data_IF_534595425420
#
_entry.id   IF_534595425420
#
_cell.length_a   1.000
_cell.length_b   1.000
_cell.length_c   1.000
_cell.angle_alpha   90.00
_cell.angle_beta   90.00
_cell.angle_gamma   90.00
#
_symmetry.space_group_name_H-M   'P 1'
#
loop_
_entity.id
_entity.type
_entity.pdbx_description
1 polymer ?
#
# COMPACT_ATOMS: atom_id res chain seq x y z
N UNK A 1 -7.61 -34.70 6.56
CA UNK A 1 -6.31 -34.82 5.89
C UNK A 1 -5.81 -35.52 5.20
N UNK A 2 -6.35 -37.01 5.11
CA UNK A 2 -5.30 -38.22 3.96
C UNK A 2 -6.15 -37.68 2.50
N UNK A 3 -7.09 -36.86 2.37
CA UNK A 3 -7.87 -37.08 1.43
C UNK A 3 -7.34 -35.81 0.38
N UNK A 4 -6.84 -35.03 1.20
CA UNK A 4 -5.76 -33.54 0.74
C UNK A 4 -4.42 -33.70 0.61
N UNK A 5 -3.77 -34.62 1.35
CA UNK A 5 -2.24 -35.23 0.76
C UNK A 5 -2.45 -35.70 -0.01
N UNK A 6 -3.47 -36.22 -0.23
CA UNK A 6 -3.70 -37.40 -1.77
C UNK A 6 -3.81 -36.48 -2.97
N UNK A 7 -4.74 -35.41 -2.96
CA UNK A 7 -4.80 -34.51 -4.04
C UNK A 7 -3.30 -33.60 -4.17
N UNK A 8 -2.50 -33.37 -3.17
CA UNK A 8 -1.43 -32.95 -3.08
C UNK A 8 0.09 -33.49 -3.84
N UNK A 9 0.04 -35.11 -3.50
CA UNK A 9 0.47 -35.79 -4.39
C UNK A 9 0.53 -35.68 -5.59
N UNK A 10 -0.51 -35.87 -6.27
CA UNK A 10 -0.99 -36.30 -7.47
C UNK A 10 -0.77 -34.90 -8.62
N UNK A 11 -0.93 -33.72 -7.75
CA UNK A 11 -0.78 -32.56 -8.57
C UNK A 11 1.00 -32.27 -8.88
N UNK A 12 1.97 -32.48 -7.43
CA UNK A 12 2.88 -32.46 -7.96
C UNK A 12 3.63 -34.00 -8.51
N UNK A 13 3.16 -34.89 -8.71
CA UNK A 13 3.72 -36.01 -9.82
C UNK A 13 3.42 -35.84 -11.29
N UNK A 14 1.95 -34.57 -11.40
CA UNK A 14 1.79 -34.39 -12.55
C UNK A 14 2.82 -33.16 -13.25
N UNK A 15 3.31 -31.78 -11.98
CA UNK A 15 4.32 -30.99 -12.18
C UNK A 15 5.09 -31.78 -12.89
N UNK A 16 5.82 -32.73 -11.86
CA UNK A 16 7.32 -33.39 -12.49
C UNK A 16 6.96 -33.98 -13.83
N UNK A 17 6.19 -34.56 -13.93
CA UNK A 17 6.06 -35.06 -15.46
C UNK A 17 5.96 -34.22 -16.94
N UNK A 18 6.21 -32.86 -16.48
CA UNK A 18 5.69 -32.10 -17.38
C UNK A 18 7.20 -31.44 -17.72
N UNK A 19 7.87 -31.59 -16.43
CA UNK A 19 9.62 -31.18 -16.59
C UNK A 19 10.21 -32.12 -18.02
N UNK A 20 9.56 -33.73 -17.51
CA UNK A 20 10.28 -35.10 -18.24
C UNK A 20 9.89 -34.79 -19.64
N UNK A 21 8.70 -34.42 -20.38
CA UNK A 21 8.13 -34.37 -21.08
C UNK A 21 9.15 -33.27 -22.34
N UNK A 22 9.90 -32.38 -21.80
CA UNK A 22 10.50 -30.61 -22.42
C UNK A 22 11.71 -31.75 -23.10
N UNK A 23 12.07 -32.71 -22.88
CA UNK A 23 13.50 -33.55 -23.15
C UNK A 23 13.71 -34.34 -24.19
N UNK A 24 12.55 -34.71 -24.91
CA UNK A 24 12.65 -35.64 -25.95
C UNK A 24 11.85 -35.63 -27.17
N UNK A 25 12.95 -34.93 -28.40
CA UNK A 25 12.80 -34.74 -29.73
C UNK A 25 12.61 -35.50 -30.42
N UNK A 26 11.74 -36.80 -31.61
CA UNK A 26 12.44 -37.40 -32.22
C UNK A 26 12.99 -37.41 -33.56
N UNK A 27 14.41 -38.00 -34.17
CA UNK A 27 14.70 -37.70 -35.52
C UNK A 27 14.30 -38.60 -36.24
N UNK A 28 13.55 -37.78 -37.44
CA UNK A 28 13.70 -38.29 -38.68
C UNK A 28 12.99 -37.22 -39.66
N UNK A 29 13.44 -36.77 -40.25
CA UNK A 29 13.16 -37.01 -42.11
C UNK A 29 13.93 -35.53 -42.91
N UNK A 30 14.75 -35.66 -43.65
CA UNK A 30 15.30 -34.43 -44.66
C UNK A 30 14.59 -34.13 -45.81
N UNK A 31 14.20 -32.48 -46.05
CA UNK A 31 15.37 -32.36 -47.01
C UNK A 31 14.80 -30.32 -46.60
N UNK A 32 15.91 -30.24 -47.72
CA UNK A 32 15.86 -28.65 -47.88
C UNK A 32 16.14 -27.31 -47.02
N UNK A 33 17.23 -26.51 -47.97
CA UNK A 33 17.56 -24.83 -47.82
C UNK A 33 17.01 -24.11 -46.72
N UNK A 34 15.96 -23.86 -46.62
CA UNK A 34 14.89 -22.96 -45.45
C UNK A 34 15.44 -23.64 -44.18
N UNK A 35 15.43 -25.17 -43.91
CA UNK A 35 16.18 -25.50 -42.28
C UNK A 35 17.40 -24.50 -41.86
N UNK A 36 18.53 -25.18 -42.73
CA UNK A 36 19.78 -23.91 -42.52
C UNK A 36 19.07 -22.36 -42.45
N UNK A 37 18.72 -21.99 -43.12
CA UNK A 37 18.04 -20.69 -42.97
C UNK A 37 17.43 -20.46 -42.09
N UNK A 38 16.20 -21.51 -41.20
CA UNK A 38 15.76 -21.11 -40.12
C UNK A 38 16.76 -21.16 -38.71
N UNK A 39 17.80 -22.10 -38.89
CA UNK A 39 18.60 -22.60 -38.03
C UNK A 39 19.82 -21.25 -37.66
N UNK A 40 20.02 -21.01 -38.72
CA UNK A 40 20.69 -19.13 -38.70
C UNK A 40 19.85 -18.73 -38.02
N UNK A 41 18.64 -18.25 -38.68
CA UNK A 41 17.64 -16.96 -37.54
C UNK A 41 17.62 -17.31 -36.32
N UNK A 42 17.56 -18.75 -36.34
CA UNK A 42 17.42 -19.11 -34.83
C UNK A 42 18.00 -19.07 -33.85
N UNK A 43 19.29 -19.43 -34.63
CA UNK A 43 21.00 -19.18 -33.68
C UNK A 43 21.20 -17.70 -33.38
N UNK A 44 20.76 -16.71 -34.16
CA UNK A 44 20.87 -15.48 -34.39
C UNK A 44 19.83 -15.03 -33.20
N UNK A 45 18.69 -15.16 -33.27
CA UNK A 45 17.97 -14.90 -32.28
C UNK A 45 18.21 -15.50 -31.10
N UNK A 46 18.60 -16.64 -30.89
CA UNK A 46 18.97 -16.95 -29.64
C UNK A 46 20.56 -16.42 -28.91
N UNK A 47 21.08 -16.36 -30.10
CA UNK A 47 22.60 -15.49 -29.55
C UNK A 47 21.98 -13.76 -29.13
N UNK A 48 21.03 -13.07 -29.35
CA UNK A 48 20.57 -11.85 -29.63
C UNK A 48 19.64 -12.13 -28.30
N UNK A 49 18.92 -12.76 -27.68
CA UNK A 49 18.18 -13.39 -26.98
C UNK A 49 19.31 -13.95 -25.24
N UNK A 50 19.73 -14.35 -25.65
CA UNK A 50 21.35 -14.95 -25.14
C UNK A 50 21.89 -13.58 -24.52
N UNK A 51 22.58 -12.72 -25.48
CA UNK A 51 22.87 -11.35 -24.89
C UNK A 51 21.67 -10.35 -24.38
N UNK A 52 20.69 -10.01 -24.60
CA UNK A 52 19.77 -9.41 -24.06
C UNK A 52 19.57 -10.33 -22.04
N UNK A 53 19.50 -11.61 -22.31
CA UNK A 53 19.10 -12.13 -20.82
C UNK A 53 20.80 -11.78 -20.13
N UNK A 54 21.97 -12.48 -20.72
CA UNK A 54 22.73 -11.99 -20.10
C UNK A 54 23.10 -10.30 -20.00
N UNK A 55 22.25 -9.58 -20.55
CA UNK A 55 22.77 -8.00 -20.31
C UNK A 55 21.19 -7.45 -19.58
N UNK A 56 20.42 -8.48 -19.31
CA UNK A 56 18.90 -8.33 -18.46
C UNK A 56 19.48 -9.10 -16.99
N UNK A 57 20.37 -9.84 -16.43
CA UNK A 57 21.48 -10.31 -15.97
C UNK A 57 21.76 -9.52 -15.34
N UNK A 58 22.98 -9.37 -15.93
CA UNK A 58 23.53 -7.46 -15.74
C UNK A 58 23.11 -6.47 -14.95
N UNK A 59 21.92 -6.09 -15.48
CA UNK A 59 20.99 -5.36 -15.11
C UNK A 59 20.32 -4.96 -13.67
N UNK A 60 19.88 -6.98 -13.68
CA UNK A 60 19.49 -7.33 -12.43
C UNK A 60 20.85 -7.66 -11.19
N UNK A 61 21.40 -7.79 -11.45
CA UNK A 61 22.74 -8.14 -10.79
C UNK A 61 23.48 -6.24 -10.30
N UNK A 62 23.37 -5.44 -11.20
CA UNK A 62 23.26 -4.14 -11.09
C UNK A 62 22.63 -3.40 -10.24
N UNK A 63 21.01 -3.65 -10.08
CA UNK A 63 19.83 -3.31 -9.17
C UNK A 63 19.68 -4.46 -7.86
N UNK A 64 20.24 -5.25 -8.09
CA UNK A 64 20.34 -6.50 -6.58
C UNK A 64 21.57 -5.96 -6.09
N UNK A 65 22.57 -5.29 -6.85
CA UNK A 65 23.46 -4.52 -5.78
C UNK A 65 23.68 -3.59 -5.74
N UNK A 66 22.50 -2.81 -6.06
CA UNK A 66 22.20 -1.49 -5.66
C UNK A 66 20.96 -1.71 -4.63
N UNK A 67 20.04 -2.77 -4.57
CA UNK A 67 19.46 -2.71 -3.80
C UNK A 67 19.72 -3.77 -2.20
N UNK A 68 20.44 -4.31 -2.37
CA UNK A 68 21.70 -5.02 -1.50
C UNK A 68 22.47 -4.22 -0.60
N UNK A 69 23.01 -2.88 -1.30
CA UNK A 69 24.04 -2.18 -0.84
C UNK A 69 23.23 -1.17 -0.08
N UNK A 70 21.30 -0.77 -0.95
CA UNK A 70 20.38 -0.15 -0.48
C UNK A 70 19.73 -1.02 1.32
N UNK A 71 20.30 -1.74 1.14
CA UNK A 71 20.00 -3.16 2.53
C UNK A 71 21.11 -3.12 3.54
N UNK A 72 22.10 -2.79 3.38
CA UNK A 72 23.35 -3.11 4.14
C UNK A 72 23.88 -1.47 4.46
N UNK A 73 22.97 0.08 3.60
CA UNK A 73 22.44 1.04 4.25
C UNK A 73 21.47 0.82 4.52
N UNK A 74 20.62 0.56 5.79
CA UNK A 74 19.10 0.66 6.05
C UNK A 74 18.51 2.08 5.54
N UNK A 75 17.64 1.77 4.67
CA UNK A 75 16.96 3.09 3.98
C UNK A 75 15.44 3.12 4.22
N UNK A 76 14.99 4.01 4.93
CA UNK A 76 13.38 3.83 4.89
C UNK A 76 12.69 3.78 3.88
N UNK A 77 11.28 3.74 4.00
CA UNK A 77 10.69 3.90 2.86
C UNK A 77 10.64 5.40 1.90
N UNK A 78 11.25 6.54 2.15
CA UNK A 78 11.29 7.74 1.91
C UNK A 78 12.83 8.22 1.44
N UNK A 79 13.78 6.88 0.76
CA UNK A 79 15.16 6.35 0.19
C UNK A 79 15.86 7.14 0.59
N UNK A 80 16.21 7.35 2.17
CA UNK A 80 17.26 7.81 2.70
C UNK A 80 18.11 7.01 3.72
N UNK A 81 19.52 7.17 3.50
CA UNK A 81 20.49 6.43 4.61
C UNK A 81 19.71 7.02 6.00
N UNK A 82 19.20 6.22 6.56
CA UNK A 82 19.05 5.87 8.06
C UNK A 82 20.36 6.58 9.22
N UNK A 83 20.50 7.89 9.04
CA UNK A 83 21.85 8.64 10.12
C UNK A 83 20.96 9.25 10.69
N UNK A 84 21.30 8.70 12.74
CA UNK A 84 20.14 8.93 13.54
C UNK A 84 19.69 8.30 14.20
N UNK A 85 19.17 8.71 15.61
CA UNK A 85 18.64 8.13 16.26
C UNK A 85 17.42 7.38 15.83
N UNK A 86 16.72 7.88 14.85
CA UNK A 86 15.27 7.18 14.68
C UNK A 86 15.51 5.82 13.75
N UNK A 87 16.34 5.59 13.57
CA UNK A 87 16.90 4.37 12.72
C UNK A 87 16.92 2.86 14.15
N UNK A 88 16.81 3.15 15.22
CA UNK A 88 17.06 2.57 16.41
C UNK A 88 15.92 2.24 17.40
N UNK A 89 14.91 2.48 16.66
CA UNK A 89 13.37 2.46 17.76
C UNK A 89 13.45 0.90 17.39
N UNK A 90 13.01 0.18 18.82
CA UNK A 90 12.92 -1.25 18.55
C UNK A 90 11.57 -1.52 18.55
N UNK A 91 11.43 -2.45 17.87
CA UNK A 91 10.12 -3.24 17.12
C UNK A 91 9.21 -3.48 18.27
N UNK A 92 9.70 -3.72 19.07
CA UNK A 92 8.54 -3.61 20.24
C UNK A 92 8.05 -2.86 20.81
N UNK A 93 8.62 -1.43 20.49
CA UNK A 93 7.47 -0.46 20.23
C UNK A 93 6.44 0.39 19.45
N UNK A 94 6.72 -0.57 18.32
CA UNK A 94 6.27 -0.37 17.18
C UNK A 94 4.39 -0.01 17.60
N UNK A 95 3.87 -0.34 18.63
CA UNK A 95 2.17 0.24 18.68
C UNK A 95 2.46 1.62 18.55
N UNK A 96 3.34 2.42 18.44
CA UNK A 96 3.00 3.77 18.50
C UNK A 96 4.57 4.39 16.93
N UNK A 97 3.74 4.27 16.30
CA UNK A 97 4.15 5.32 14.57
C UNK A 97 4.56 6.24 15.11
N UNK A 98 4.20 7.01 16.67
CA UNK A 98 4.66 8.62 17.03
C UNK A 98 6.31 8.44 17.30
N UNK A 99 6.73 7.78 17.45
CA UNK A 99 8.55 7.52 18.24
C UNK A 99 8.88 8.06 17.16
N UNK A 100 9.16 7.48 16.12
CA UNK A 100 10.41 7.42 14.99
C UNK A 100 9.75 9.04 14.27
N UNK A 101 8.40 9.47 14.22
CA UNK A 101 8.61 10.50 13.38
C UNK A 101 8.97 11.62 14.20
N UNK A 102 8.87 11.74 15.25
CA UNK A 102 8.99 12.58 16.65
C UNK A 102 10.65 12.55 16.41
N UNK A 103 11.71 11.57 16.51
CA UNK A 103 13.00 11.48 16.43
C UNK A 103 13.17 11.88 15.06
N UNK A 104 13.06 11.48 13.94
CA UNK A 104 13.41 11.97 12.67
C UNK A 104 12.96 13.60 12.27
N UNK A 105 11.54 14.08 12.86
CA UNK A 105 11.51 15.13 12.88
C UNK A 105 12.61 16.04 13.80
N UNK A 106 13.03 15.70 14.95
CA UNK A 106 14.32 15.73 15.68
C UNK A 106 15.30 16.18 15.27
N UNK A 107 16.03 14.97 14.73
CA UNK A 107 16.73 15.18 13.77
C UNK A 107 17.50 16.09 12.76
N UNK A 108 16.08 16.71 12.01
CA UNK A 108 15.66 17.68 11.13
C UNK A 108 15.88 18.91 10.99
N UNK A 109 15.67 19.45 12.47
CA UNK A 109 14.94 20.30 13.23
C UNK A 109 16.93 20.65 14.00
N UNK A 110 17.36 20.07 14.16
CA UNK A 110 18.64 19.96 15.13
C UNK A 110 19.33 21.36 14.60
N UNK A 111 19.88 20.95 13.24
CA UNK A 111 20.40 22.45 12.91
C UNK A 111 19.55 23.32 12.84
N UNK A 112 18.41 23.47 13.35
CA UNK A 112 17.57 25.24 12.84
C UNK A 112 17.58 25.68 14.51
N UNK A 113 17.22 24.62 15.25
CA UNK A 113 16.94 25.04 16.61
C UNK A 113 17.10 23.66 17.49
N UNK A 114 18.49 23.95 17.98
CA UNK A 114 18.66 22.86 19.22
C UNK A 114 17.42 22.82 20.50
N UNK A 115 17.24 23.72 20.93
CA UNK A 115 16.50 23.20 21.93
C UNK A 115 14.72 22.61 21.38
N UNK A 116 14.37 22.99 20.40
CA UNK A 116 13.30 22.48 19.86
C UNK A 116 13.57 20.83 19.58
N UNK A 117 14.68 20.47 18.61
CA UNK A 117 14.74 19.45 18.97
C UNK A 117 15.41 18.53 20.20
N UNK A 118 15.69 19.05 21.27
CA UNK A 118 15.66 18.69 22.57
C UNK A 118 14.11 18.20 22.90
N UNK A 119 13.10 19.72 22.80
CA UNK A 119 11.90 18.74 23.36
C UNK A 119 11.36 17.65 22.89
N UNK A 120 11.54 17.91 21.30
CA UNK A 120 10.70 16.52 20.70
C UNK A 120 11.96 15.42 21.27
N UNK A 121 13.11 15.23 21.44
CA UNK A 121 13.38 13.96 22.12
C UNK A 121 13.21 13.55 23.09
N UNK A 122 13.02 14.39 24.01
CA UNK A 122 12.60 14.26 25.65
C UNK A 122 11.15 14.34 25.57
N UNK A 123 9.78 14.71 24.29
CA UNK A 123 9.11 13.77 24.46
C UNK A 123 8.77 12.29 23.86
N UNK A 124 9.82 12.29 22.62
CA UNK A 124 9.88 10.67 22.41
C UNK A 124 10.28 9.97 23.41
N UNK A 125 11.29 10.30 24.40
CA UNK A 125 11.49 9.62 25.26
C UNK A 125 10.48 9.37 26.71
N UNK A 126 9.73 10.03 26.94
CA UNK A 126 8.62 10.31 27.87
C UNK A 126 7.61 9.40 27.34
N UNK A 127 7.01 8.95 25.87
CA UNK A 127 6.27 8.44 25.14
C UNK A 127 7.06 6.75 24.91
N UNK A 128 8.11 6.60 25.02
CA UNK A 128 8.43 5.14 25.44
C UNK A 128 8.87 4.94 26.54
N UNK A 129 9.06 5.67 27.75
CA UNK A 129 9.11 5.51 29.23
C UNK A 129 7.57 4.83 29.88
N UNK A 130 6.61 5.79 29.06
CA UNK A 130 5.48 5.47 29.55
C UNK A 130 4.69 3.95 28.83
N UNK A 131 4.94 3.67 27.14
CA UNK A 131 4.62 2.02 27.00
C UNK A 131 5.45 1.08 27.52
N UNK A 132 6.89 1.17 27.74
CA UNK A 132 7.31 -0.17 28.65
C UNK A 132 8.28 0.71 29.92
N UNK A 133 7.57 1.02 30.98
CA UNK A 133 8.16 1.33 32.14
C UNK A 133 9.92 0.53 32.76
N UNK A 134 9.65 -0.54 32.65
CA UNK A 134 10.49 -1.45 32.80
C UNK A 134 11.27 -2.16 31.91
N UNK A 135 11.19 -1.27 30.75
CA UNK A 135 12.05 -1.49 29.79
C UNK A 135 12.50 -3.30 29.23
N UNK A 136 11.14 -3.59 29.33
CA UNK A 136 10.77 -5.30 29.14
C UNK A 136 11.44 -5.63 27.82
N UNK A 137 10.65 -5.10 26.63
CA UNK A 137 10.93 -4.91 25.39
C UNK A 137 12.24 -5.30 24.80
N UNK A 138 12.60 -6.39 23.99
CA UNK A 138 14.10 -6.17 23.25
C UNK A 138 14.48 -4.87 22.36
N UNK A 139 15.65 -4.65 23.29
CA UNK A 139 16.31 -3.09 22.70
C UNK A 139 15.70 -2.33 23.22
N UNK A 140 14.79 -1.37 23.95
CA UNK A 140 13.94 -0.77 24.88
C UNK A 140 15.08 0.09 25.85
N UNK A 141 15.65 -0.71 26.38
CA UNK A 141 16.59 -0.24 27.54
C UNK A 141 17.73 0.29 26.82
N UNK A 142 18.09 -0.05 25.69
CA UNK A 142 19.73 0.19 25.40
C UNK A 142 18.85 1.90 24.38
N UNK A 143 17.75 1.61 23.88
CA UNK A 143 17.08 2.94 23.22
C UNK A 143 16.96 3.88 24.15
N UNK A 144 16.28 3.46 24.90
CA UNK A 144 16.22 4.56 26.14
C UNK A 144 17.61 5.36 26.53
N UNK A 145 18.51 4.45 26.60
CA UNK A 145 19.97 5.16 27.39
C UNK A 145 20.66 5.22 26.38
N UNK A 146 20.30 5.42 25.15
CA UNK A 146 21.23 6.04 24.05
C UNK A 146 20.29 7.49 23.90
N UNK A 147 18.87 7.25 23.86
CA UNK A 147 18.13 8.50 23.44
C UNK A 147 18.56 9.36 24.65
N UNK A 148 18.79 9.17 25.97
CA UNK A 148 18.83 9.79 27.34
C UNK A 148 20.88 10.61 27.11
N UNK A 149 21.45 9.71 26.37
CA UNK A 149 22.78 10.44 26.32
C UNK A 149 22.93 11.55 25.51
N UNK A 150 22.33 11.08 24.33
CA UNK A 150 21.71 12.04 23.32
C UNK A 150 20.91 13.55 23.34
N UNK A 151 20.36 13.45 24.52
CA UNK A 151 19.62 14.32 25.52
C UNK A 151 20.53 15.33 26.00
N UNK A 152 21.40 14.36 26.70
CA UNK A 152 22.28 14.76 27.55
C UNK A 152 23.55 15.80 26.82
N UNK A 153 23.79 15.30 25.49
CA UNK A 153 24.91 15.72 24.89
C UNK A 153 24.55 17.17 24.16
N UNK A 154 23.01 16.66 23.67
CA UNK A 154 22.42 18.37 23.38
C UNK A 154 22.22 19.12 23.78
N UNK A 155 22.38 19.19 25.83
CA UNK A 155 22.24 19.96 26.51
C UNK A 155 23.98 20.46 27.21
N UNK A 156 24.54 18.90 27.13
CA UNK A 156 26.20 19.64 27.07
C UNK A 156 26.92 20.50 26.05
N UNK A 157 25.99 20.52 24.81
CA UNK A 157 27.12 21.97 23.98
C UNK A 157 26.52 23.42 23.96
N UNK A 158 25.24 23.91 24.76
CA UNK A 158 25.07 24.76 25.18
C UNK A 158 25.35 25.21 26.60
N UNK A 159 26.27 26.11 26.71
CA UNK A 159 26.72 26.77 27.63
C UNK A 159 26.24 27.20 28.96
N UNK A 160 26.22 25.62 30.16
CA UNK A 160 26.38 26.32 31.35
C UNK A 160 25.15 27.00 31.92
N UNK A 161 23.78 27.15 31.23
CA UNK A 161 22.78 27.81 31.65
C UNK A 161 21.48 26.56 32.61
N UNK A 162 20.98 26.83 33.69
CA UNK A 162 19.87 26.26 34.37
C UNK A 162 18.67 26.47 33.47
N UNK A 163 18.65 24.97 33.04
CA UNK A 163 17.25 25.14 31.29
C UNK A 163 16.12 25.46 32.32
N UNK A 164 15.23 26.21 31.92
CA UNK A 164 14.07 27.12 32.53
C UNK A 164 12.82 26.08 31.35
N UNK A 165 12.54 25.12 31.58
CA UNK A 165 11.40 23.98 30.98
C UNK A 165 10.10 25.06 31.20
N UNK A 166 10.11 25.76 31.86
CA UNK A 166 8.46 26.60 32.06
C UNK A 166 8.19 27.59 30.18
N UNK A 167 9.05 27.57 29.54
CA UNK A 167 9.05 28.34 28.60
C UNK A 167 9.34 27.49 27.42
N UNK A 168 9.12 26.10 27.71
CA UNK A 168 9.37 25.33 26.40
C UNK A 168 8.35 25.08 25.65
N UNK A 169 6.91 25.18 26.18
CA UNK A 169 5.69 25.02 25.24
C UNK A 169 5.92 26.71 24.69
N UNK A 170 5.92 27.68 24.85
CA UNK A 170 6.02 28.61 24.57
C UNK A 170 6.81 29.20 22.77
N UNK A 171 7.90 28.63 23.39
CA UNK A 171 9.18 27.66 22.66
C UNK A 171 8.65 27.59 20.85
N UNK A 172 7.79 26.32 21.41
CA UNK A 172 7.47 25.35 20.68
C UNK A 172 6.18 26.00 19.79
N UNK A 173 5.59 26.53 20.55
CA UNK A 173 4.63 27.62 19.79
C UNK A 173 5.21 28.80 18.63
N UNK A 174 6.10 29.49 19.09
CA UNK A 174 6.75 30.82 18.59
C UNK A 174 7.30 29.64 17.05
N UNK A 175 8.01 28.35 17.55
CA UNK A 175 8.93 27.82 16.34
C UNK A 175 8.14 27.39 15.59
N UNK A 176 7.22 26.90 15.80
CA UNK A 176 6.01 26.35 14.56
C UNK A 176 5.47 27.42 13.73
N UNK A 177 5.34 28.55 14.40
CA UNK A 177 4.69 29.77 13.62
C UNK A 177 5.91 30.33 12.55
N UNK A 178 7.10 30.08 13.23
CA UNK A 178 8.64 30.38 12.63
C UNK A 178 8.90 29.78 11.46
N UNK A 179 8.45 28.16 11.72
CA UNK A 179 8.80 27.44 10.93
C UNK A 179 7.76 27.19 9.54
N UNK A 180 6.89 27.67 9.74
CA UNK A 180 6.09 27.97 8.97
C UNK A 180 5.80 28.97 8.16
N UNK A 181 6.67 30.22 8.19
CA UNK A 181 6.91 31.00 7.29
C UNK A 181 7.83 31.01 7.17
N UNK A 182 9.08 30.85 7.64
CA UNK A 182 10.78 30.41 6.50
C UNK A 182 10.01 29.43 5.54
N UNK A 183 9.70 28.30 5.81
CA UNK A 183 9.02 27.31 4.90
C UNK A 183 8.30 27.24 3.68
N UNK A 184 7.64 29.14 3.63
CA UNK A 184 6.51 29.59 2.93
C UNK A 184 5.37 28.34 2.66
N UNK A 185 5.32 27.94 3.56
CA UNK A 185 3.86 26.81 3.92
C UNK A 185 2.83 27.64 3.10
N UNK A 186 2.41 28.36 3.16
CA UNK A 186 1.18 28.56 2.25
C UNK A 186 1.39 28.78 0.60
N UNK A 187 2.65 29.56 0.35
CA UNK A 187 3.23 29.03 -1.25
C UNK A 187 3.05 27.53 -1.61
N UNK A 188 3.94 26.94 -0.48
CA UNK A 188 4.36 25.10 -0.79
C UNK A 188 2.95 24.73 -1.27
N UNK A 189 1.38 24.97 -0.53
CA UNK A 189 0.47 24.61 -0.74
C UNK A 189 -0.58 24.94 -1.91
N UNK A 190 -0.08 26.24 -2.62
CA UNK A 190 -0.86 27.02 -3.36
C UNK A 190 -0.09 26.07 -4.81
N UNK A 191 1.19 26.04 -4.79
CA UNK A 191 2.03 25.59 -5.77
C UNK A 191 1.18 24.06 -5.88
N UNK A 192 1.13 23.03 -4.76
CA UNK A 192 0.66 21.91 -5.04
C UNK A 192 -0.86 22.31 -5.58
N UNK A 193 -1.70 22.94 -4.88
CA UNK A 193 -3.01 23.13 -5.72
C UNK A 193 -2.98 23.44 -7.24
N UNK A 194 -2.02 24.21 -7.69
CA UNK A 194 -1.74 24.85 -8.84
C UNK A 194 -1.00 23.65 -9.85
N UNK A 195 -0.16 22.36 -9.19
CA UNK A 195 0.35 21.56 -9.99
C UNK A 195 -0.38 20.29 -10.14
N UNK A 196 -1.27 20.29 -9.24
CA UNK A 196 -2.70 19.16 -9.73
C UNK A 196 -3.66 19.80 -10.34
N UNK A 197 -3.81 21.32 -10.72
CA UNK A 197 -4.71 21.52 -11.40
C UNK A 197 -4.32 21.64 -12.38
N UNK A 198 -3.07 22.26 -12.80
CA UNK A 198 -2.19 22.58 -14.16
C UNK A 198 -2.51 20.77 -14.79
N UNK A 199 -3.17 19.98 -15.62
CA UNK A 199 -3.02 19.08 -16.53
C UNK A 199 -1.33 18.87 -17.80
N UNK A 200 -0.99 19.44 -17.24
CA UNK A 200 -0.04 20.15 -17.70
C UNK A 200 1.86 19.57 -17.07
N UNK A 201 2.07 18.22 -17.94
CA UNK A 201 2.96 17.85 -16.70
C UNK A 201 4.25 18.65 -17.42
N UNK A 202 4.80 19.52 -16.39
CA UNK A 202 6.16 20.18 -16.84
C UNK A 202 7.08 19.30 -17.36
N UNK A 203 7.87 19.18 -17.93
CA UNK A 203 8.81 18.04 -18.43
C UNK A 203 10.05 18.04 -17.82
N UNK A 204 9.92 18.80 -16.55
CA UNK A 204 11.35 18.36 -15.30
C UNK A 204 10.99 17.83 -14.48
N UNK A 205 11.15 16.51 -14.73
CA UNK A 205 10.48 15.63 -13.56
C UNK A 205 11.23 15.04 -11.85
N UNK A 206 12.55 15.53 -12.33
CA UNK A 206 13.53 16.07 -11.35
C UNK A 206 13.12 16.78 -10.51
N UNK A 207 13.34 17.78 -10.98
CA UNK A 207 12.44 19.27 -10.05
C UNK A 207 10.97 19.14 -9.49
N UNK A 208 10.29 18.41 -10.13
CA UNK A 208 8.90 17.75 -9.39
C UNK A 208 9.40 16.99 -8.26
N UNK A 209 10.23 16.41 -8.37
CA UNK A 209 10.74 15.04 -7.66
C UNK A 209 11.43 15.83 -5.95
N UNK A 210 12.05 16.76 -5.99
CA UNK A 210 12.66 17.70 -5.10
C UNK A 210 11.60 18.52 -4.35
N UNK A 211 10.69 19.03 -5.11
CA UNK A 211 9.36 19.95 -4.80
C UNK A 211 8.96 18.97 -3.56
N UNK A 212 8.28 17.58 -4.32
CA UNK A 212 7.46 16.82 -3.76
C UNK A 212 7.95 16.01 -2.15
N UNK A 213 9.96 15.80 -2.19
CA UNK A 213 10.88 15.65 -1.08
C UNK A 213 10.18 16.54 0.02
N UNK A 214 10.39 17.92 -0.61
CA UNK A 214 10.69 19.18 0.14
C UNK A 214 9.16 19.53 1.01
N UNK A 215 8.23 19.52 -0.13
CA UNK A 215 6.75 19.43 0.86
C UNK A 215 6.56 17.96 1.93
N UNK A 216 6.72 16.88 1.70
CA UNK A 216 6.78 16.10 2.45
C UNK A 216 7.51 16.32 3.56
N UNK A 217 8.47 16.61 3.67
CA UNK A 217 9.74 17.29 5.02
C UNK A 217 9.05 18.15 5.31
N UNK A 218 8.26 19.04 5.04
CA UNK A 218 8.28 20.29 6.08
C UNK A 218 6.60 19.84 6.51
N UNK A 219 5.98 19.59 6.25
CA UNK A 219 4.58 19.41 6.15
C UNK A 219 4.43 17.71 7.17
N UNK A 220 5.37 16.92 7.02
CA UNK A 220 5.58 15.72 8.50
C UNK A 220 6.25 16.62 9.32
N UNK A 221 7.07 17.52 9.09
CA UNK A 221 7.88 17.80 10.68
C UNK A 221 6.28 18.84 11.30
N UNK A 222 5.94 19.44 10.44
CA UNK A 222 4.78 20.34 11.15
C UNK A 222 3.66 19.57 11.36
N UNK A 223 3.27 18.74 11.33
CA UNK A 223 2.40 17.97 11.59
C UNK A 223 2.97 17.04 13.40
N UNK A 224 4.06 16.85 13.06
CA UNK A 224 5.05 15.96 14.17
C UNK A 224 5.43 17.00 15.46
N UNK A 225 5.37 18.33 15.10
CA UNK A 225 5.51 19.76 16.11
C UNK A 225 4.06 19.96 16.89
N UNK A 226 2.94 19.96 15.82
CA UNK A 226 1.77 19.93 16.21
C UNK A 226 1.30 18.95 17.08
N UNK A 227 1.27 17.80 16.93
CA UNK A 227 1.00 16.52 17.69
C UNK A 227 1.82 16.49 19.04
N UNK A 228 2.52 16.88 19.00
CA UNK A 228 3.46 17.08 20.40
C UNK A 228 3.09 18.47 21.31
N UNK A 229 2.92 19.65 20.85
CA UNK A 229 2.17 20.93 20.89
C UNK A 229 0.59 19.90 21.27
N UNK A 230 0.15 19.83 21.11
CA UNK A 230 -1.25 19.49 21.38
C UNK A 230 -1.20 18.19 23.00
N UNK A 231 -0.44 17.08 22.70
CA UNK A 231 -0.08 16.26 23.82
C UNK A 231 0.71 17.21 25.55
N UNK A 232 1.24 18.19 25.17
CA UNK A 232 1.79 18.97 26.21
C UNK A 232 0.83 20.20 26.48
N UNK A 233 0.25 20.55 26.07
CA UNK A 233 -0.77 21.57 26.85
C UNK A 233 -2.34 21.75 26.04
N UNK A 234 -3.49 22.00 26.58
CA UNK A 234 -4.47 22.20 26.60
C UNK A 234 -4.84 23.19 25.91
N UNK A 235 -4.13 24.68 26.37
CA UNK A 235 -4.20 26.06 26.14
C UNK A 235 -3.83 26.06 24.40
N UNK A 236 -4.28 25.67 23.46
CA UNK A 236 -3.44 26.46 21.97
C UNK A 236 -4.73 27.41 21.74
N UNK A 237 -4.10 28.33 21.45
CA UNK A 237 -4.89 29.50 20.87
C UNK A 237 -5.72 28.92 19.58
N UNK A 238 -6.99 29.50 19.67
CA UNK A 238 -7.50 28.03 18.87
C UNK A 238 -7.60 28.85 17.21
N UNK A 239 -6.94 29.89 16.90
CA UNK A 239 -6.63 30.21 15.48
C UNK A 239 -5.29 29.41 15.07
N UNK A 240 -4.16 28.72 16.15
CA UNK A 240 -3.33 28.26 16.06
C UNK A 240 -3.52 26.40 16.02
N UNK A 241 -4.70 26.69 16.92
CA UNK A 241 -5.13 24.77 16.47
C UNK A 241 -5.45 24.40 14.97
N UNK A 242 -6.43 25.71 14.48
CA UNK A 242 -7.23 25.49 13.23
C UNK A 242 -6.03 25.49 12.33
N UNK A 243 -5.09 26.48 12.21
CA UNK A 243 -3.61 25.93 11.59
C UNK A 243 -2.79 24.34 11.43
N UNK A 244 -3.20 24.49 12.59
CA UNK A 244 -1.93 22.88 12.70
C UNK A 244 -3.15 21.84 12.33
N UNK A 245 -4.24 21.62 12.38
CA UNK A 245 -5.50 20.87 12.14
C UNK A 245 -5.49 20.64 10.49
N UNK A 246 -5.32 22.00 9.78
CA UNK A 246 -5.09 22.10 8.51
C UNK A 246 -3.38 21.61 7.91
N UNK A 247 -2.42 21.75 8.54
CA UNK A 247 -1.74 21.46 8.06
C UNK A 247 -1.56 20.22 8.11
N UNK A 248 -2.08 19.82 9.42
CA UNK A 248 -1.86 18.07 9.45
C UNK A 248 -2.75 17.53 8.18
N UNK A 249 -3.61 17.59 7.77
CA UNK A 249 -4.54 17.25 6.61
C UNK A 249 -3.90 17.44 5.53
N UNK A 250 -2.82 18.30 5.38
CA UNK A 250 -2.32 18.43 3.54
C UNK A 250 -1.18 16.90 3.80
N UNK A 251 -0.24 16.78 5.21
CA UNK A 251 0.44 15.62 5.12
C UNK A 251 -0.20 14.48 4.38
N UNK A 252 -0.96 14.15 4.88
CA UNK A 252 -2.31 12.84 4.10
C UNK A 252 -2.53 13.40 2.89
N UNK A 253 -2.89 14.40 2.21
CA UNK A 253 -3.12 14.68 0.74
C UNK A 253 -1.48 14.78 0.46
N UNK A 254 -0.42 14.77 0.52
CA UNK A 254 0.67 14.36 0.48
C UNK A 254 1.33 13.58 -0.14
N UNK A 255 0.79 12.55 1.04
CA UNK A 255 0.66 10.63 0.68
C UNK A 255 0.13 10.03 -0.54
N UNK A 256 -0.86 10.78 -1.03
CA UNK A 256 -1.39 10.15 -2.30
C UNK A 256 0.00 9.97 -2.87
N UNK A 257 -0.10 8.13 -3.41
CA UNK A 257 0.41 7.88 -4.41
C UNK A 257 -0.40 7.65 -5.86
N UNK A 258 -1.55 7.85 -5.45
CA UNK A 258 -2.58 8.00 -6.45
C UNK A 258 -2.63 8.92 -7.64
N UNK A 259 -2.70 8.48 -8.53
CA UNK A 259 -3.05 9.24 -10.05
C UNK A 259 -4.31 10.46 -9.59
N UNK A 260 -5.16 9.59 -9.28
CA UNK A 260 -6.49 10.42 -9.02
C UNK A 260 -6.65 9.66 -7.09
N UNK A 261 -6.29 10.76 -6.37
CA UNK A 261 -6.42 10.98 -5.40
C UNK A 261 -8.09 10.94 -4.50
N UNK A 262 -8.76 9.94 -4.99
CA UNK A 262 -10.28 9.63 -4.51
C UNK A 262 -10.55 10.10 -3.03
N UNK A 263 -9.57 10.25 -1.97
CA UNK A 263 -9.76 10.33 -0.95
C UNK A 263 -9.45 11.89 -0.24
N UNK A 264 -9.20 12.56 -1.03
CA UNK A 264 -8.21 13.80 -0.71
C UNK A 264 -9.68 14.92 -0.37
N UNK A 265 -9.61 15.97 0.54
CA UNK A 265 -10.66 16.72 0.92
C UNK A 265 -10.62 18.04 0.32
N UNK A 266 -9.38 17.98 -0.61
CA UNK A 266 -9.70 19.38 -0.82
C UNK A 266 -9.38 19.61 -2.75
N UNK A 267 -9.37 18.47 -3.40
CA UNK A 267 -8.52 18.24 -4.85
C UNK A 267 -9.48 18.29 -6.19
N UNK A 268 -9.89 19.15 -6.99
CA UNK A 268 -9.89 19.14 -8.06
C UNK A 268 -9.15 18.90 -8.64
N UNK A 269 -8.68 17.56 -8.85
CA UNK A 269 -8.22 16.95 -9.77
C UNK A 269 -8.38 17.44 -11.43
N UNK A 270 -8.19 17.77 -12.70
CA UNK A 270 -8.41 17.97 -14.05
C UNK A 270 -8.83 16.54 -14.15
N UNK A 271 -7.78 15.64 -13.90
CA UNK A 271 -8.34 13.87 -14.37
C UNK A 271 -9.75 13.89 -13.97
N UNK A 272 -10.20 14.30 -12.84
CA UNK A 272 -11.59 13.86 -12.21
C UNK A 272 -12.51 14.67 -13.14
N UNK A 273 -12.22 15.52 -13.77
CA UNK A 273 -13.14 16.54 -14.64
C UNK A 273 -13.06 15.70 -15.91
N UNK A 274 -12.71 14.37 -16.31
CA UNK A 274 -13.39 13.99 -17.68
C UNK A 274 -14.61 12.85 -17.38
N UNK A 275 -15.47 12.93 -18.16
CA UNK A 275 -16.74 12.02 -18.17
C UNK A 275 -16.54 10.84 -18.02
N UNK A 276 -15.44 10.12 -18.65
CA UNK A 276 -14.97 8.74 -17.96
C UNK A 276 -14.68 8.27 -16.53
N UNK A 277 -14.16 9.12 -16.26
CA UNK A 277 -13.20 8.73 -15.00
C UNK A 277 -14.64 9.24 -13.73
N UNK A 278 -15.20 10.22 -14.35
CA UNK A 278 -16.54 10.45 -13.30
C UNK A 278 -17.69 9.60 -13.27
N UNK A 279 -17.83 8.97 -14.76
CA UNK A 279 -18.48 7.95 -15.18
C UNK A 279 -18.18 6.57 -14.40
N UNK A 280 -17.15 6.23 -14.54
CA UNK A 280 -16.31 4.61 -13.92
C UNK A 280 -16.39 5.17 -12.00
N UNK A 281 -15.85 6.28 -11.30
CA UNK A 281 -16.01 6.81 -10.17
C UNK A 281 -17.40 6.53 -9.71
N UNK A 282 -18.43 7.08 -9.77
CA UNK A 282 -19.93 6.97 -9.83
C UNK A 282 -20.39 5.88 -9.98
N UNK A 283 -19.92 4.43 -10.68
CA UNK A 283 -20.27 3.38 -11.24
C UNK A 283 -19.66 2.86 -9.30
N UNK A 284 -18.71 2.88 -9.19
CA UNK A 284 -18.45 2.18 -7.62
C UNK A 284 -19.20 2.71 -6.26
N UNK A 285 -19.89 3.69 -6.21
CA UNK A 285 -20.86 3.95 -5.36
C UNK A 285 -21.56 3.55 -4.47
N UNK A 286 -22.09 3.53 -3.17
CA UNK A 286 -22.85 2.71 -2.30
C UNK A 286 -24.24 2.84 -2.99
N UNK A 287 -24.67 1.63 -3.56
CA UNK A 287 -25.77 1.01 -4.48
C UNK A 287 -26.99 0.34 -3.45
N UNK A 288 -27.94 -0.08 -3.71
CA UNK A 288 -29.19 0.17 -2.79
C UNK A 288 -29.17 -1.86 -2.30
N UNK A 289 -28.13 -2.21 -3.15
CA UNK A 289 -28.28 -3.75 -2.62
C UNK A 289 -27.54 -4.25 -1.90
N UNK A 290 -26.57 -3.26 -0.81
CA UNK A 290 -25.46 -3.22 -0.16
C UNK A 290 -26.31 -3.02 1.46
N UNK A 291 -25.69 -4.22 1.75
CA UNK A 291 -26.77 -4.02 3.43
C UNK A 291 -25.94 -2.25 4.27
N UNK A 292 -26.56 -2.21 5.15
CA UNK A 292 -26.48 -0.41 5.67
C UNK A 292 -24.91 -1.15 6.54
N UNK A 293 -24.22 -0.11 6.51
CA UNK A 293 -22.84 -0.25 6.81
C UNK A 293 -23.23 0.43 8.50
N UNK A 294 -22.52 0.49 9.42
CA UNK A 294 -23.14 0.78 11.11
C UNK A 294 -22.31 1.90 10.92
N UNK A 295 -23.12 2.16 12.12
CA UNK A 295 -22.98 3.96 12.09
C UNK A 295 -21.85 4.55 13.07
N UNK A 296 -20.84 3.67 14.02
CA UNK A 296 -19.54 3.67 14.22
C UNK A 296 -18.69 3.96 13.38
N UNK A 297 -18.60 2.93 11.95
CA UNK A 297 -17.58 2.73 11.00
C UNK A 297 -17.17 3.99 10.41
N UNK A 298 -16.01 4.06 10.75
CA UNK A 298 -15.68 5.81 10.08
C UNK A 298 -15.21 5.49 8.60
N UNK A 299 -15.80 6.32 7.91
CA UNK A 299 -15.27 6.45 6.47
C UNK A 299 -14.51 7.79 6.31
N UNK A 300 -14.24 8.38 5.62
CA UNK A 300 -13.29 9.28 4.89
C UNK A 300 -14.35 10.48 5.06
N UNK A 301 -14.28 11.68 5.73
CA UNK A 301 -15.22 12.76 5.87
C UNK A 301 -15.26 13.25 4.65
N UNK A 302 -14.36 13.18 3.97
CA UNK A 302 -14.34 14.05 2.70
C UNK A 302 -15.03 13.52 1.76
N UNK A 303 -15.48 11.73 1.75
CA UNK A 303 -16.45 11.49 0.60
C UNK A 303 -17.74 10.44 1.17
N UNK A 304 -18.74 10.63 0.56
CA UNK A 304 -19.95 9.46 0.24
C UNK A 304 -18.68 7.61 0.67
N UNK A 305 -19.47 6.81 1.43
CA UNK A 305 -18.92 5.72 1.54
C UNK A 305 -19.44 4.62 -0.32
N UNK A 306 -18.68 4.06 -0.81
CA UNK A 306 -18.50 2.97 -1.84
C UNK A 306 -18.33 1.82 -1.59
N UNK A 307 -18.48 0.88 -3.00
CA UNK A 307 -18.62 -0.41 -2.28
C UNK A 307 -17.29 -1.19 -1.97
N UNK A 308 -16.00 -0.67 -2.16
CA UNK A 308 -15.06 -0.83 -1.06
C UNK A 308 -14.94 -0.59 -0.04
N UNK A 309 -15.36 0.32 0.63
CA UNK A 309 -15.63 0.63 1.90
C UNK A 309 -16.59 -0.39 2.63
N UNK A 310 -17.48 -1.22 2.14
CA UNK A 310 -18.56 -1.95 2.42
C UNK A 310 -17.17 -3.53 2.46
N UNK A 311 -16.73 -3.29 1.29
CA UNK A 311 -15.50 -4.78 1.34
C UNK A 311 -14.46 -4.70 2.86
N UNK A 312 -14.00 -3.58 2.44
CA UNK A 312 -12.99 -2.83 4.04
C UNK A 312 -13.75 -3.26 5.35
N UNK A 313 -14.68 -2.52 5.74
CA UNK A 313 -15.99 -2.98 6.94
C UNK A 313 -16.21 -5.01 6.93
N UNK A 314 -16.39 -5.83 5.90
CA UNK A 314 -16.55 -6.66 6.30
C UNK A 314 -15.46 -7.72 5.77
N UNK A 315 -14.32 -8.00 5.48
CA UNK A 315 -13.11 -8.32 5.39
C UNK A 315 -12.40 -8.03 6.06
N UNK A 316 -11.73 -6.60 6.39
CA UNK A 316 -10.93 -6.14 7.29
C UNK A 316 -9.72 -6.12 6.19
N UNK A 317 -9.71 -5.64 5.16
CA UNK A 317 -8.36 -5.26 4.13
C UNK A 317 -8.19 -3.76 4.95
N UNK A 318 -6.78 -4.11 4.73
CA UNK A 318 -5.74 -3.14 4.87
C UNK A 318 -6.36 -1.19 3.93
N UNK A 319 -6.12 -0.44 4.90
CA UNK A 319 -6.75 1.24 4.36
C UNK A 319 -6.18 1.17 3.02
N UNK A 320 -4.69 1.29 2.70
CA UNK A 320 -4.23 1.99 2.00
C UNK A 320 -4.21 0.50 0.58
N UNK A 321 -4.07 -0.80 0.67
CA UNK A 321 -4.53 -1.64 -0.04
C UNK A 321 -5.79 -1.14 -0.61
N UNK A 322 -7.13 -0.63 -0.02
CA UNK A 322 -8.36 -0.43 -0.34
C UNK A 322 -8.26 0.82 -1.24
N UNK A 323 -7.74 2.09 -0.75
CA UNK A 323 -7.25 3.18 -1.41
C UNK A 323 -6.85 2.87 -2.63
N UNK A 324 -5.61 2.35 -2.88
CA UNK A 324 -4.93 2.02 -4.16
C UNK A 324 -5.55 1.32 -5.02
N UNK A 325 -6.15 0.00 -4.29
CA UNK A 325 -6.95 -0.84 -5.75
C UNK A 325 -8.42 0.05 -6.34
N UNK A 326 -9.07 0.92 -5.35
CA UNK A 326 -9.91 1.61 -5.63
C UNK A 326 -9.57 2.54 -6.85
N UNK A 327 -8.85 3.01 -6.90
CA UNK A 327 -8.03 3.87 -7.54
C UNK A 327 -7.97 2.68 -9.23
N UNK A 328 -7.43 1.58 -9.04
CA UNK A 328 -6.58 0.94 -10.35
C UNK A 328 -7.77 0.58 -10.69
N UNK A 329 -8.89 -0.01 -10.23
CA UNK A 329 -10.52 -0.01 -10.82
C UNK A 329 -11.01 1.16 -11.46
N UNK A 330 -10.74 1.92 -11.15
CA UNK A 330 -11.16 3.19 -11.95
C UNK A 330 -10.64 3.60 -13.17
N UNK A 331 -9.25 3.28 -12.98
CA UNK A 331 -8.23 3.17 -13.85
C UNK A 331 -8.66 2.24 -15.41
N UNK A 332 -9.07 0.63 -14.65
CA UNK A 332 -9.66 -0.21 -15.48
C UNK A 332 -10.74 -0.07 -16.37
N UNK A 333 -11.64 0.73 -15.65
CA UNK A 333 -13.00 0.89 -16.01
C UNK A 333 -13.10 2.23 -17.12
N UNK A 334 -12.13 2.98 -17.08
CA UNK A 334 -11.86 4.37 -17.70
C UNK A 334 -11.11 3.35 -19.29
N UNK A 335 -10.47 2.85 -18.88
CA UNK A 335 -9.32 2.54 -19.82
C UNK A 335 -10.68 1.53 -21.22
N UNK A 336 -10.96 0.61 -20.81
CA UNK A 336 -12.29 -0.20 -21.23
C UNK A 336 -13.24 0.95 -21.57
N UNK A 337 -14.01 1.96 -21.08
CA UNK A 337 -15.14 3.12 -21.14
C UNK A 337 -14.59 4.32 -22.78
N UNK A 338 -12.91 4.39 -22.79
CA UNK A 338 -12.43 4.83 -23.55
C UNK A 338 -12.06 4.58 -25.10
N UNK A 339 -12.86 3.11 -25.16
CA UNK A 339 -12.56 2.40 -26.25
C UNK A 339 -14.15 2.03 -27.07
N UNK A 340 -15.08 2.24 -26.05
CA UNK A 340 -16.48 2.39 -26.33
C UNK A 340 -17.16 3.93 -26.92
N UNK A 341 -16.29 5.29 -26.07
CA UNK A 341 -16.46 6.34 -26.53
C UNK A 341 -16.41 7.04 -25.22
N UNK A 342 -16.80 8.37 -25.55
CA UNK A 342 -16.49 9.45 -24.54
C UNK A 342 -18.18 10.21 -23.62
N UNK A 343 -18.58 9.19 -22.77
CA UNK A 343 -20.34 10.02 -22.32
C UNK A 343 -20.23 11.40 -22.72
N UNK A 344 -21.25 11.30 -23.17
CA UNK A 344 -21.38 13.19 -23.80
C UNK A 344 -22.41 13.75 -22.63
N UNK A 345 -23.49 12.05 -21.87
CA UNK A 345 -24.61 12.93 -20.91
C UNK A 345 -24.14 13.49 -19.98
N UNK A 346 -25.03 14.92 -19.62
CA UNK A 346 -24.71 15.72 -18.43
C UNK A 346 -24.59 14.86 -16.89
N UNK A 347 -24.59 13.74 -16.82
CA UNK A 347 -24.02 12.65 -15.90
C UNK A 347 -23.58 11.57 -16.21
N UNK A 348 -22.68 11.56 -16.71
CA UNK A 348 -21.98 10.55 -17.68
C UNK A 348 -21.81 9.55 -16.46
N UNK A 349 -22.69 8.30 -17.95
CA UNK A 349 -22.60 6.95 -16.92
C UNK A 349 -21.92 5.92 -17.67
N UNK A 350 -21.09 5.24 -17.00
CA UNK A 350 -20.59 3.80 -17.22
C UNK A 350 -21.38 3.13 -18.11
N UNK A 351 -20.60 2.88 -19.78
CA UNK A 351 -20.89 1.79 -20.40
C UNK A 351 -20.98 0.20 -19.76
N UNK A 352 -22.08 -0.60 -19.54
CA UNK A 352 -22.49 -2.04 -18.81
C UNK A 352 -21.32 -2.69 -19.81
N UNK A 353 -21.01 -2.42 -21.13
CA UNK A 353 -20.03 -2.95 -21.86
C UNK A 353 -18.73 -3.23 -21.53
N UNK A 354 -18.43 -1.91 -21.06
CA UNK A 354 -16.99 -1.98 -20.31
C UNK A 354 -17.01 -2.64 -18.96
N UNK A 355 -17.90 -2.36 -18.45
CA UNK A 355 -17.85 -3.38 -16.77
C UNK A 355 -17.56 -4.65 -17.44
N UNK A 356 -18.76 -4.83 -18.32
CA UNK A 356 -18.70 -6.84 -18.40
C UNK A 356 -16.88 -6.94 -19.03
N UNK A 357 -16.41 -5.90 -19.76
CA UNK A 357 -15.17 -6.37 -20.14
C UNK A 357 -14.12 -6.38 -19.28
N UNK A 358 -14.43 -5.57 -18.09
CA UNK A 358 -13.42 -5.80 -16.96
C UNK A 358 -13.50 -6.63 -16.27
N UNK A 359 -15.03 -7.46 -15.81
CA UNK A 359 -15.11 -8.22 -15.17
C UNK A 359 -14.49 -9.45 -16.14
N UNK A 360 -14.86 -9.97 -17.32
CA UNK A 360 -14.41 -11.36 -17.94
C UNK A 360 -12.93 -11.04 -18.26
N UNK A 361 -12.13 -10.61 -18.02
CA UNK A 361 -10.56 -10.07 -17.88
C UNK A 361 -10.04 -10.43 -16.87
N UNK A 362 -10.31 -9.89 -15.83
CA UNK A 362 -10.09 -9.68 -14.22
C UNK A 362 -10.36 -11.29 -14.17
N UNK A 363 -11.76 -12.29 -13.74
CA UNK A 363 -12.15 -12.89 -13.41
C UNK A 363 -11.85 -14.29 -14.41
N UNK A 364 -10.74 -14.44 -15.71
CA UNK A 364 -10.96 -15.26 -17.00
C UNK A 364 -10.08 -16.42 -15.89
N UNK A 365 -8.88 -16.22 -15.17
CA UNK A 365 -8.35 -17.33 -14.45
C UNK A 365 -9.60 -18.41 -13.39
N UNK A 366 -10.09 -17.64 -12.73
CA UNK A 366 -10.83 -17.94 -11.67
C UNK A 366 -11.90 -18.92 -12.65
N UNK A 367 -12.74 -18.12 -14.09
CA UNK A 367 -13.58 -19.21 -14.64
C UNK A 367 -13.10 -20.46 -15.19
N UNK A 368 -11.62 -20.23 -15.62
CA UNK A 368 -11.43 -21.50 -15.99
C UNK A 368 -10.73 -22.38 -15.12
N UNK A 369 -10.17 -22.02 -13.57
CA UNK A 369 -9.85 -22.69 -12.76
C UNK A 369 -11.69 -23.61 -12.15
N UNK A 370 -12.59 -22.66 -12.18
CA UNK A 370 -13.87 -23.62 -11.66
C UNK A 370 -14.22 -25.07 -12.91
N UNK A 371 -13.80 -24.40 -14.37
CA UNK A 371 -14.42 -25.38 -15.57
C UNK A 371 -13.00 -26.73 -15.48
N UNK A 372 -12.18 -26.40 -15.09
CA UNK A 372 -11.26 -27.47 -15.00
C UNK A 372 -11.30 -28.14 -13.63
N UNK A 373 -11.95 -28.08 -12.69
CA UNK A 373 -12.28 -28.85 -11.90
C UNK A 373 -14.06 -29.01 -11.74
N UNK A 374 -14.30 -28.69 -12.61
CA UNK A 374 -15.63 -28.88 -12.50
C UNK A 374 -16.73 -28.53 -11.96
N UNK A 375 -16.51 -27.19 -11.03
CA UNK A 375 -17.05 -27.03 -9.93
C UNK A 375 -18.21 -25.40 -10.26
N UNK A 376 -19.20 -25.33 -9.59
CA UNK A 376 -20.11 -23.73 -10.59
C UNK A 376 -19.26 -22.64 -9.80
N UNK A 377 -19.42 -21.71 -10.21
CA UNK A 377 -18.86 -20.54 -10.11
C UNK A 377 -19.86 -19.73 -9.12
N UNK A 378 -19.45 -18.76 -8.99
CA UNK A 378 -19.96 -17.89 -7.45
C UNK A 378 -21.78 -17.71 -8.18
N UNK A 379 -21.49 -17.24 -9.46
CA UNK A 379 -22.88 -17.02 -9.68
C UNK A 379 -23.24 -18.43 -10.73
N UNK A 380 -24.49 -18.01 -10.91
CA UNK A 380 -25.26 -19.34 -11.76
C UNK A 380 -25.45 -19.24 -12.95
N UNK A 381 -25.49 -17.76 -13.34
CA UNK A 381 -25.46 -17.41 -15.20
C UNK A 381 -24.88 -16.11 -15.03
N UNK A 382 -24.28 -15.81 -15.98
CA UNK A 382 -23.31 -14.26 -16.36
C UNK A 382 -24.51 -13.51 -16.65
N UNK A 383 -25.49 -13.88 -17.55
CA UNK A 383 -26.60 -12.70 -17.75
C UNK A 383 -27.35 -12.54 -16.60
N UNK A 384 -27.53 -13.02 -15.49
CA UNK A 384 -27.91 -13.09 -14.31
C UNK A 384 -27.42 -12.15 -13.23
N UNK A 385 -26.05 -11.79 -13.29
CA UNK A 385 -25.60 -10.68 -12.53
C UNK A 385 -25.42 -9.57 -13.26
N UNK A 386 -26.05 -8.83 -12.12
CA UNK A 386 -26.06 -7.58 -12.89
C UNK A 386 -24.82 -6.61 -12.39
N UNK A 387 -24.67 -4.98 -12.94
CA UNK A 387 -23.14 -4.17 -13.36
C UNK A 387 -22.80 -3.95 -11.71
N UNK A 388 -23.32 -3.46 -10.84
CA UNK A 388 -22.94 -3.52 -9.25
C UNK A 388 -22.62 -4.66 -8.95
N UNK A 389 -23.11 -5.93 -9.11
CA UNK A 389 -22.30 -7.31 -8.44
C UNK A 389 -21.08 -7.58 -9.00
N UNK A 390 -20.89 -7.35 -10.93
CA UNK A 390 -19.98 -7.52 -11.63
C UNK A 390 -19.04 -6.71 -11.13
N UNK A 391 -19.03 -5.38 -10.73
CA UNK A 391 -17.86 -4.80 -9.97
C UNK A 391 -17.60 -4.67 -8.39
N UNK A 392 -18.33 -5.49 -7.94
CA UNK A 392 -18.42 -6.08 -6.22
C UNK A 392 -17.60 -7.57 -6.10
N UNK A 393 -17.44 -7.89 -7.37
CA UNK A 393 -16.64 -9.05 -7.63
C UNK A 393 -15.22 -8.88 -8.03
N UNK A 394 -14.94 -8.15 -8.97
CA UNK A 394 -14.31 -7.26 -9.59
C UNK A 394 -13.21 -6.61 -8.29
N UNK A 395 -13.81 -5.59 -7.53
CA UNK A 395 -13.50 -4.99 -6.33
C UNK A 395 -12.58 -5.76 -5.18
N UNK A 396 -13.94 -7.62 -5.25
CA UNK A 396 -13.10 -8.37 -3.97
C UNK A 396 -11.82 -9.05 -4.29
N UNK A 397 -12.15 -9.90 -5.68
CA UNK A 397 -9.95 -9.65 -6.37
C UNK A 397 -9.64 -9.19 -6.08
N UNK A 398 -9.44 -8.00 -7.04
CA UNK A 398 -8.04 -7.49 -6.59
C UNK A 398 -7.99 -6.85 -5.16
N UNK A 399 -8.56 -6.14 -4.33
CA UNK A 399 -8.63 -6.51 -2.66
C UNK A 399 -7.77 -7.30 -2.18
N UNK A 400 -8.21 -8.80 -2.29
CA UNK A 400 -7.35 -10.53 -2.61
C UNK A 400 -6.28 -9.75 -2.71
N UNK A 401 -6.22 -9.85 -4.46
CA UNK A 401 -5.00 -9.84 -5.50
C UNK A 401 -4.04 -8.80 -4.72
N UNK A 402 -3.99 -7.92 -3.83
CA UNK A 402 -3.30 -6.68 -3.12
C UNK A 402 -2.70 -6.76 -1.93
N UNK A 403 -3.22 -7.92 -1.26
CA UNK A 403 -2.70 -8.14 -0.11
C UNK A 403 -2.44 -9.67 0.19
N UNK A 404 -2.64 -10.82 -1.00
CA UNK A 404 -2.13 -11.70 -1.31
C UNK A 404 -0.64 -12.18 -1.40
N UNK A 405 -0.07 -10.98 -1.14
CA UNK A 405 1.48 -11.36 -0.94
C UNK A 405 2.35 -11.95 -1.90
N UNK A 406 3.17 -13.30 -1.49
CA UNK A 406 3.77 -14.06 -2.58
C UNK A 406 2.30 -15.17 -2.89
N UNK A 407 1.49 -15.37 -2.41
CA UNK A 407 0.24 -16.13 -2.71
C UNK A 407 -0.29 -15.78 -4.06
N UNK A 408 -0.09 -14.69 -4.37
CA UNK A 408 -0.34 -14.12 -5.79
C UNK A 408 0.19 -14.93 -6.55
N UNK A 409 0.78 -15.46 -6.70
CA UNK A 409 1.91 -16.42 -7.78
C UNK A 409 1.45 -17.89 -7.85
N UNK A 410 0.33 -18.65 -7.00
CA UNK A 410 -0.57 -19.31 -6.70
C UNK A 410 -1.69 -19.40 -7.60
N UNK A 411 -1.87 -18.78 -8.73
CA UNK A 411 -3.28 -18.65 -9.18
C UNK A 411 -4.52 -19.77 -8.86
N UNK A 412 -4.20 -21.03 -8.28
CA UNK A 412 -4.88 -22.14 -8.29
C UNK A 412 -5.30 -21.37 -6.72
N UNK A 413 -4.97 -21.24 -6.24
CA UNK A 413 -4.81 -20.66 -4.33
C UNK A 413 -5.56 -19.59 -4.53
N UNK A 414 -5.01 -18.65 -5.58
CA UNK A 414 -5.75 -17.07 -5.40
C UNK A 414 -7.65 -17.27 -5.89
N UNK A 415 -7.69 -18.57 -6.85
CA UNK A 415 -9.03 -18.68 -6.99
C UNK A 415 -9.76 -19.25 -6.09
N UNK A 416 -9.19 -20.09 -5.65
CA UNK A 416 -9.85 -20.42 -3.59
C UNK A 416 -10.04 -19.71 -3.26
N UNK A 417 -9.29 -18.94 -2.42
CA UNK A 417 -9.67 -17.81 -1.37
C UNK A 417 -10.93 -16.85 -2.12
N UNK A 418 -10.95 -16.12 -3.62
CA UNK A 418 -11.68 -15.86 -4.01
C UNK A 418 -13.06 -16.39 -3.86
N UNK A 419 -13.11 -17.89 -4.85
CA UNK A 419 -14.45 -18.73 -4.62
C UNK A 419 -15.36 -19.01 -3.26
N UNK A 420 -14.65 -18.74 -2.33
CA UNK A 420 -14.90 -18.84 -0.64
C UNK A 420 -15.46 -17.52 -0.22
N UNK A 421 -14.45 -16.55 -0.48
CA UNK A 421 -14.97 -15.15 0.30
C UNK A 421 -16.13 -14.45 -0.54
N UNK A 422 -16.25 -14.77 -2.13
CA UNK A 422 -17.09 -14.49 -2.54
C UNK A 422 -18.56 -14.58 -2.44
N UNK A 423 -18.42 -16.03 -1.58
CA UNK A 423 -19.81 -16.85 -1.61
C UNK A 423 -20.03 -16.21 -0.13
N UNK A 424 -19.50 -16.35 0.82
CA UNK A 424 -19.44 -15.55 2.09
C UNK A 424 -20.00 -13.76 1.81
N UNK A 425 -19.33 -13.26 0.93
CA UNK A 425 -19.64 -11.79 0.23
C UNK A 425 -21.41 -12.28 0.16
N UNK A 426 -21.58 -13.14 -0.88
CA UNK A 426 -22.85 -13.10 -1.15
C UNK A 426 -24.15 -13.73 0.11
N UNK A 427 -23.80 -14.43 0.61
CA UNK A 427 -24.69 -14.35 2.29
C UNK A 427 -24.71 -13.28 3.46
N UNK A 428 -23.63 -12.61 3.13
CA UNK A 428 -24.07 -10.87 3.61
C UNK A 428 -24.52 -10.32 3.06
N UNK A 429 -24.55 -10.14 1.89
CA UNK A 429 -25.39 -9.54 1.15
C UNK A 429 -27.08 -9.79 0.84
N UNK A 430 -27.17 -11.02 1.88
CA UNK A 430 -28.32 -11.15 1.72
C UNK A 430 -29.54 -10.21 3.26
N UNK A 431 -28.72 -9.62 4.13
CA UNK A 431 -28.88 -9.28 5.56
C UNK A 431 -29.06 -7.68 5.26
N UNK A 432 -29.46 -6.76 6.42
CA UNK A 432 -30.32 -5.90 6.02
C UNK A 432 -28.57 -4.91 6.75
N UNK A 433 -27.85 -5.28 7.53
CA UNK A 433 -26.67 -4.70 8.30
C UNK A 433 -25.45 -5.11 7.86
N UNK A 434 -24.47 -4.22 7.35
CA UNK A 434 -22.94 -5.24 7.11
C UNK A 434 -22.53 -5.83 8.41
N UNK A 435 -22.44 -7.37 8.28
CA UNK A 435 -21.27 -7.69 9.47
C UNK A 435 -19.96 -8.25 8.92
N UNK A 436 -19.33 -8.67 9.58
CA UNK A 436 -17.46 -8.82 9.55
C UNK A 436 -17.73 -10.35 9.35
N UNK A 437 -16.81 -10.77 7.75
CA UNK A 437 -16.71 -12.20 7.25
C UNK A 437 -16.44 -12.93 8.36
N UNK A 438 -16.88 -13.80 8.70
CA UNK A 438 -16.64 -15.19 9.98
C UNK A 438 -14.98 -15.56 9.71
N UNK A 439 -14.91 -15.58 8.45
CA UNK A 439 -13.10 -16.20 7.89
C UNK A 439 -12.16 -15.34 8.02
N UNK A 440 -12.43 -13.58 8.64
CA UNK A 440 -11.71 -12.88 8.70
C UNK A 440 -11.67 -12.26 10.28
N UNK A 441 -12.74 -12.65 11.08
CA UNK A 441 -12.77 -12.09 12.38
C UNK A 441 -12.30 -13.17 13.31
N UNK A 442 -11.64 -12.39 14.24
CA UNK A 442 -11.29 -12.67 15.50
C UNK A 442 -11.53 -12.11 16.65
N UNK A 443 -10.99 -12.37 17.95
CA UNK A 443 -10.80 -11.50 19.30
C UNK A 443 -10.52 -10.14 19.28
N UNK A 444 -9.61 -10.20 17.96
CA UNK A 444 -8.74 -8.62 18.13
C UNK A 444 -9.00 -8.16 16.98
N UNK A 445 -10.34 -8.42 16.34
CA UNK A 445 -10.75 -7.94 15.10
C UNK A 445 -11.27 -8.41 14.17
N UNK A 446 -11.08 -7.31 13.19
CA UNK A 446 -11.45 -8.11 11.69
C UNK A 446 -10.36 -7.69 11.02
N UNK A 447 -9.21 -8.91 10.07
CA UNK A 447 -8.45 -8.72 9.07
C UNK A 447 -7.91 -9.78 8.18
N UNK A 448 -8.17 -9.63 7.06
CA UNK A 448 -7.87 -10.32 5.39
C UNK A 448 -6.65 -11.30 5.75
N UNK A 449 -5.39 -9.79 5.82
CA UNK A 449 -4.13 -10.71 6.39
C UNK A 449 -4.17 -11.22 6.74
N UNK A 450 -4.20 -11.51 8.62
CA UNK A 450 -4.34 -12.16 9.86
C UNK A 450 -4.95 -13.49 9.57
N UNK A 451 -6.28 -13.57 9.14
CA UNK A 451 -7.08 -14.69 9.23
C UNK A 451 -6.66 -15.47 8.12
N UNK A 452 -6.86 -14.92 6.46
CA UNK A 452 -6.63 -15.63 5.55
C UNK A 452 -5.05 -15.97 5.03
N UNK A 453 -4.35 -15.09 4.65
CA UNK A 453 -3.17 -14.67 3.94
C UNK A 453 -2.02 -15.33 4.73
N UNK A 454 -1.62 -15.34 6.49
CA UNK A 454 -1.09 -15.50 7.12
C UNK A 454 -0.64 -16.68 7.22
N UNK A 455 -1.84 -17.46 7.90
CA UNK A 455 -2.04 -19.02 7.68
C UNK A 455 -1.54 -19.78 6.50
N UNK A 456 -2.30 -19.35 5.23
CA UNK A 456 -1.44 -19.54 4.37
C UNK A 456 0.08 -19.83 3.63
N UNK A 457 0.77 -18.04 4.23
CA UNK A 457 1.93 -17.99 4.07
C UNK A 457 2.75 -19.03 4.88
N UNK A 458 2.54 -19.57 6.14
CA UNK A 458 2.96 -19.93 7.09
C UNK A 458 2.97 -21.64 6.29
N UNK A 459 1.82 -22.23 5.58
CA UNK A 459 2.26 -22.88 5.29
C UNK A 459 2.63 -23.30 3.82
N UNK A 460 3.00 -22.67 3.09
CA UNK A 460 3.75 -22.56 2.10
C UNK A 460 5.53 -22.17 2.43
N UNK A 461 5.49 -21.46 3.23
CA UNK A 461 6.68 -21.25 4.34
C UNK A 461 7.18 -22.23 4.22
N UNK A 462 6.48 -23.46 5.68
CA UNK A 462 7.10 -24.68 6.04
C UNK A 462 7.03 -25.76 4.89
N UNK A 463 6.38 -25.99 3.90
CA UNK A 463 6.84 -26.93 2.63
C UNK A 463 8.09 -26.35 1.91
N UNK A 464 8.58 -25.17 1.99
CA UNK A 464 10.08 -25.08 1.13
C UNK A 464 10.87 -25.40 2.14
N UNK A 465 10.89 -25.00 3.49
CA UNK A 465 11.64 -25.66 4.48
C UNK A 465 12.09 -27.10 4.51
N UNK A 466 10.77 -27.91 3.94
CA UNK A 466 10.98 -29.75 4.04
C UNK A 466 11.68 -30.05 2.54
N UNK A 467 11.26 -29.10 1.54
CA UNK A 467 11.72 -29.79 0.26
C UNK A 467 13.23 -29.29 -0.12
N UNK A 468 13.75 -28.16 0.86
CA UNK A 468 14.90 -27.73 1.20
C UNK A 468 15.91 -28.70 2.27
N UNK A 469 15.00 -29.17 3.39
CA UNK A 469 15.52 -30.19 4.41
C UNK A 469 15.92 -32.15 3.02
N UNK A 470 14.70 -31.95 2.46
CA UNK A 470 15.00 -33.54 1.52
C UNK A 470 15.90 -33.15 0.78
N UNK A 471 15.82 -32.18 0.07
CA UNK A 471 17.35 -31.68 -1.25
C UNK A 471 18.78 -32.28 -0.52
N UNK A 472 18.60 -31.58 1.26
CA UNK A 472 20.44 -31.94 1.70
C UNK A 472 20.20 -33.03 1.80
N UNK A 473 19.55 -33.85 2.63
CA UNK A 473 19.82 -35.50 2.75
C UNK A 473 19.80 -36.94 1.88
N UNK A 474 19.48 -36.28 0.58
CA UNK A 474 19.45 -37.22 -0.46
C UNK A 474 21.11 -36.02 -1.16
#
# INVERSE_FOLDING_TARGET
MSQIEDLWERLVRAALRRESIAGNVPSSLENDRDTDAIVRTADEIQDEELQKMSRVEDLWERLVRAALRRERIGTDTLGRPVSGIAGNVPSSLENNRDIDAILRAADEIQDEDPSISRILCEHAYSLAQNLDPNSEGRGVLQFKTGLMSVIKQKLAKREGGTIDRSQDIARLQEFYKRYRKENNVDKLREEEMKLRESATFSGNLGELERKTVKRKKVFGTLKVLGMVLEQLTKEIPEELKQVIESDAAMTEDLIAYNIIPLDAPTVTNAIMAFPEVQAAHSALKYFGGLPRLPDDFSVSVTRSPDMLDFLHYVFGFQKDNVSNQREHIVLLLVNEQSRLGIPEELEPKLDEAAVHGVFLKSLDNYNKWCNYLCIQPVWSSLDGVDKEKKLLFVSLYFLIWGEAANVRFLPECLCYIFHHMAREMDEILRQQVAQPANSCSSENGVSFLVQVITPLYEVVAASFYYLLLVSVFF
#
